data_IF_022734550416
#
_entry.id   IF_022734550416
#
_cell.length_a   1.000
_cell.length_b   1.000
_cell.length_c   1.000
_cell.angle_alpha   90.00
_cell.angle_beta   90.00
_cell.angle_gamma   90.00
#
_symmetry.space_group_name_H-M   'P 1'
#
loop_
_entity.id
_entity.type
_entity.pdbx_description
1 polymer ?
#
# COMPACT_ATOMS: atom_id res chain seq x y z
N UNK A 1 19.59 -1.39 13.95
CA UNK A 1 21.10 -1.85 13.74
C UNK A 1 20.85 -2.04 15.29
N UNK A 2 22.55 -2.84 15.99
CA UNK A 2 22.50 -2.94 17.05
C UNK A 2 21.99 -1.52 18.10
N UNK A 3 21.59 -2.34 19.26
CA UNK A 3 21.06 -0.96 20.27
C UNK A 3 19.31 -0.61 19.91
N UNK A 4 18.79 -0.11 20.99
CA UNK A 4 17.75 0.81 20.50
C UNK A 4 17.13 1.22 19.54
N UNK A 5 16.08 0.89 18.42
CA UNK A 5 15.79 1.99 17.37
C UNK A 5 14.48 2.70 17.63
N UNK A 6 14.17 3.31 16.73
CA UNK A 6 12.53 4.36 16.20
C UNK A 6 12.18 3.88 14.95
N UNK A 7 11.24 3.02 14.60
CA UNK A 7 10.69 3.54 13.36
C UNK A 7 9.44 4.08 13.09
N UNK A 8 9.82 4.62 12.05
CA UNK A 8 8.29 5.74 11.99
C UNK A 8 8.00 5.19 10.44
N UNK A 9 6.81 5.09 10.59
CA UNK A 9 6.41 4.44 8.65
C UNK A 9 5.12 4.91 8.60
N UNK A 10 4.90 6.41 7.62
CA UNK A 10 3.18 6.80 6.96
C UNK A 10 3.24 5.49 7.01
N UNK A 11 1.11 5.79 6.51
CA UNK A 11 0.35 5.16 5.92
C UNK A 11 0.29 4.92 4.38
N UNK A 12 0.92 6.19 3.99
CA UNK A 12 1.33 6.43 2.61
C UNK A 12 2.48 5.64 1.77
N UNK A 13 2.94 5.19 2.78
CA UNK A 13 4.45 3.70 2.79
C UNK A 13 4.00 2.74 2.85
N UNK A 14 2.66 2.82 2.95
CA UNK A 14 2.41 1.41 2.64
C UNK A 14 1.82 0.16 1.63
N UNK A 15 2.60 -0.83 1.70
CA UNK A 15 2.60 -1.66 0.68
C UNK A 15 1.78 -1.98 0.66
N UNK A 16 0.36 -2.05 0.60
CA UNK A 16 -1.03 -2.83 0.77
C UNK A 16 -1.75 -1.75 -0.24
N UNK A 17 -1.97 -0.39 0.04
CA UNK A 17 -2.35 0.67 -0.85
C UNK A 17 -1.87 1.18 -2.12
N UNK A 18 -2.61 1.93 -3.32
CA UNK A 18 -2.03 2.86 -4.17
C UNK A 18 -2.67 4.03 -3.99
N UNK A 19 -1.66 5.09 -4.37
CA UNK A 19 -2.36 6.82 -4.45
C UNK A 19 -3.70 6.62 -4.78
N UNK A 20 -4.06 7.77 -4.86
CA UNK A 20 -5.73 7.96 -5.37
C UNK A 20 -5.72 8.21 -7.02
N UNK A 21 -4.39 9.15 -7.43
CA UNK A 21 -4.43 9.12 -9.01
C UNK A 21 -4.41 7.85 -9.38
N UNK A 22 -3.84 6.92 -8.87
CA UNK A 22 -3.51 5.12 -9.22
C UNK A 22 -4.64 4.75 -9.56
N UNK A 23 -5.87 5.03 -8.52
CA UNK A 23 -6.79 3.89 -8.50
C UNK A 23 -7.86 5.18 -9.78
N UNK A 24 -8.14 6.30 -10.20
CA UNK A 24 -8.89 7.14 -10.53
C UNK A 24 -7.98 7.14 -12.05
N UNK A 25 -6.97 6.71 -12.59
CA UNK A 25 -6.13 6.76 -13.75
C UNK A 25 -7.17 5.98 -14.93
N UNK A 26 -6.77 7.53 -15.48
CA UNK A 26 -7.14 6.54 -17.13
C UNK A 26 -5.78 5.55 -17.99
N UNK A 27 -7.21 4.58 -17.76
CA UNK A 27 -6.02 2.90 -18.58
C UNK A 27 -5.76 3.22 -19.83
N UNK A 28 -6.21 4.36 -21.02
CA UNK A 28 -5.83 4.19 -22.64
C UNK A 28 -5.24 5.17 -22.69
N UNK A 29 -4.55 6.07 -21.53
CA UNK A 29 -4.13 7.39 -21.87
C UNK A 29 -2.84 6.96 -21.45
N UNK A 30 -1.52 7.22 -22.43
CA UNK A 30 -0.33 6.71 -22.56
C UNK A 30 0.01 5.37 -22.03
N UNK A 31 -0.79 4.00 -22.57
CA UNK A 31 -0.93 2.85 -22.77
C UNK A 31 0.19 2.33 -23.09
N UNK A 32 1.37 1.61 -22.78
CA UNK A 32 2.46 1.12 -23.85
C UNK A 32 1.58 -0.23 -24.53
N UNK A 33 1.85 -0.26 -26.17
CA UNK A 33 1.35 -1.24 -26.72
C UNK A 33 2.16 -2.80 -26.78
N UNK A 34 3.14 -3.11 -25.66
CA UNK A 34 3.62 -4.50 -25.48
C UNK A 34 5.17 -4.16 -24.79
N UNK A 35 5.54 -5.45 -24.44
CA UNK A 35 6.77 -5.87 -23.49
C UNK A 35 6.91 -5.29 -22.06
N UNK A 36 7.81 -5.02 -21.33
CA UNK A 36 7.96 -4.67 -19.99
C UNK A 36 7.43 -3.90 -19.39
N UNK A 37 7.32 -2.93 -20.36
CA UNK A 37 6.83 -1.34 -20.02
C UNK A 37 4.89 -2.06 -19.95
N UNK A 38 4.48 -2.54 -20.57
CA UNK A 38 3.14 -2.94 -20.15
C UNK A 38 2.63 -4.01 -19.24
N UNK A 39 4.00 -4.56 -19.08
CA UNK A 39 3.67 -5.77 -17.98
C UNK A 39 3.96 -5.01 -16.70
N UNK A 40 4.38 -4.02 -16.42
CA UNK A 40 4.90 -2.66 -15.07
C UNK A 40 3.62 -2.06 -14.89
N UNK A 41 3.17 -1.69 -16.32
CA UNK A 41 1.97 -0.44 -16.36
C UNK A 41 0.70 -1.89 -15.80
N UNK A 42 0.42 -2.77 -16.22
CA UNK A 42 -0.63 -3.61 -15.31
C UNK A 42 -0.15 -4.28 -14.14
N UNK A 43 1.06 -4.52 -13.57
CA UNK A 43 1.46 -5.02 -12.31
C UNK A 43 1.38 -3.76 -11.15
N UNK A 44 1.29 -2.92 -11.47
CA UNK A 44 0.69 -1.35 -10.83
C UNK A 44 -0.59 -1.82 -10.07
N UNK A 45 -1.90 -2.06 -10.23
CA UNK A 45 -3.41 -2.12 -10.49
C UNK A 45 -3.57 -3.03 -8.80
N UNK A 46 -2.31 -3.77 -8.14
CA UNK A 46 -2.84 -4.76 -6.78
C UNK A 46 -2.47 -3.95 -6.06
N UNK A 47 -3.29 -3.00 -5.13
CA UNK A 47 -3.35 -2.69 -4.43
C UNK A 47 -4.84 -2.06 -3.70
N UNK A 48 -5.26 -1.89 -2.53
CA UNK A 48 -6.22 -1.12 -1.77
C UNK A 48 -6.30 0.30 -2.22
N UNK A 49 -7.41 1.18 -2.42
CA UNK A 49 -7.81 2.92 -2.60
C UNK A 49 -7.13 3.31 -1.16
N UNK A 50 -5.79 4.45 -1.20
CA UNK A 50 -5.70 4.78 0.13
C UNK A 50 -6.90 5.07 0.96
N UNK A 51 -7.58 5.72 -0.03
CA UNK A 51 -8.87 6.50 1.05
C UNK A 51 -10.06 5.26 1.62
N UNK A 52 -9.80 3.94 1.10
CA UNK A 52 -10.26 2.80 1.30
C UNK A 52 -9.48 2.29 2.50
N UNK A 53 -8.53 2.41 3.22
CA UNK A 53 -7.90 0.92 4.19
C UNK A 53 -8.27 0.72 5.01
N UNK A 54 -9.08 1.71 5.98
CA UNK A 54 -9.86 1.85 7.11
C UNK A 54 -11.33 2.08 7.06
N UNK A 55 -11.80 1.33 7.84
CA UNK A 55 -13.70 1.89 8.01
C UNK A 55 -14.13 3.05 7.95
N UNK A 56 -15.06 2.99 7.59
CA UNK A 56 -16.12 4.03 8.37
C UNK A 56 -16.13 4.47 10.28
N UNK A 57 -15.76 5.06 10.75
CA UNK A 57 -15.93 5.40 11.91
C UNK A 57 -17.51 6.02 12.50
N UNK A 58 -17.18 5.79 13.43
CA UNK A 58 -18.63 6.84 14.06
C UNK A 58 -18.38 7.72 15.15
N UNK A 59 -18.71 8.73 15.76
CA UNK A 59 -19.16 10.22 16.34
C UNK A 59 -18.34 9.51 18.09
N UNK A 60 -18.73 8.30 18.21
CA UNK A 60 -18.09 7.68 19.67
C UNK A 60 -16.98 7.50 19.27
N UNK A 61 -16.32 7.65 18.19
CA UNK A 61 -14.86 6.29 17.95
C UNK A 61 -15.61 4.89 17.53
N UNK A 62 -14.28 4.36 16.56
CA UNK A 62 -14.27 2.99 16.56
C UNK A 62 -13.70 2.07 16.74
N UNK A 63 -13.36 1.44 17.97
CA UNK A 63 -12.47 0.74 18.44
C UNK A 63 -12.30 -0.23 17.68
N UNK A 64 -10.57 -0.53 17.34
CA UNK A 64 -9.67 -1.17 16.71
C UNK A 64 -8.27 -1.23 17.52
N UNK A 65 -7.82 -2.74 17.52
CA UNK A 65 -6.68 -2.81 17.62
C UNK A 65 -5.64 -3.28 16.09
N UNK A 66 -4.62 -2.24 16.66
CA UNK A 66 -3.18 -2.13 15.78
C UNK A 66 -2.18 -3.54 16.18
N UNK A 67 -2.05 -3.98 15.23
CA UNK A 67 -0.94 -5.07 15.41
C UNK A 67 0.39 -5.04 14.58
N UNK A 68 1.33 -4.95 15.56
CA UNK A 68 2.63 -4.67 14.82
C UNK A 68 3.99 -5.96 15.24
N UNK A 69 4.18 -6.59 13.66
CA UNK A 69 4.72 -7.66 14.04
C UNK A 69 6.37 -7.38 13.77
N UNK A 70 7.64 -7.58 14.35
CA UNK A 70 8.90 -7.68 13.49
C UNK A 70 9.51 -9.37 13.61
N UNK A 71 9.63 -9.93 12.18
CA UNK A 71 10.37 -11.04 12.02
C UNK A 71 11.77 -10.94 11.30
N UNK A 72 12.33 -11.87 11.60
CA UNK A 72 13.60 -12.27 10.04
C UNK A 72 13.31 -12.30 9.32
N UNK A 73 13.41 -11.09 8.58
CA UNK A 73 12.84 -11.48 6.81
C UNK A 73 13.96 -12.42 6.51
N UNK A 74 14.86 -13.01 6.62
CA UNK A 74 15.26 -14.32 6.16
C UNK A 74 14.34 -15.82 6.35
N UNK A 75 13.29 -15.62 6.90
CA UNK A 75 12.61 -16.77 6.82
C UNK A 75 11.11 -16.66 5.90
N UNK A 76 11.34 -15.54 5.61
CA UNK A 76 9.51 -15.38 4.09
C UNK A 76 10.42 -15.53 2.65
N UNK A 77 10.84 -16.58 2.81
CA UNK A 77 11.26 -16.95 1.40
C UNK A 77 10.10 -18.00 0.62
#
# INVERSE_FOLDING_TARGET
RPGPNTITRNSTESSVTIPFERTFRNLDENRPVGGESLEQFNLCGCGWPQHMLIPKGNKEGFPMDLFVMISDYRGDV
#
